data_IF_798272631382
#
_entry.id   IF_798272631382
#
_cell.length_a   1.000
_cell.length_b   1.000
_cell.length_c   1.000
_cell.angle_alpha   90.00
_cell.angle_beta   90.00
_cell.angle_gamma   90.00
#
_symmetry.space_group_name_H-M   'P 1'
#
loop_
_entity.id
_entity.type
_entity.pdbx_description
1 polymer ?
#
# COMPACT_ATOMS: atom_id res chain seq x y z
N UNK A 1 5.60 -5.98 -8.99
CA UNK A 1 6.38 -6.72 -8.21
C UNK A 1 7.14 -5.89 -7.22
N UNK A 2 8.68 -5.33 -7.80
CA UNK A 2 9.24 -5.00 -7.87
C UNK A 2 8.96 -3.26 -7.21
N UNK A 3 8.54 -2.97 -8.36
CA UNK A 3 7.88 -0.84 -8.66
C UNK A 3 7.03 -1.30 -7.41
N UNK A 4 6.16 -2.08 -7.00
CA UNK A 4 5.27 -2.37 -5.48
C UNK A 4 5.89 -2.13 -4.61
N UNK A 5 7.09 -2.88 -4.46
CA UNK A 5 8.12 -3.05 -3.36
C UNK A 5 8.49 -1.47 -2.58
N UNK A 6 9.01 -1.04 -4.02
CA UNK A 6 9.83 0.19 -3.77
C UNK A 6 8.69 1.60 -3.75
N UNK A 7 7.72 1.38 -3.88
CA UNK A 7 6.66 2.38 -3.57
C UNK A 7 6.26 2.27 -2.56
N UNK A 8 6.22 0.88 -2.11
CA UNK A 8 5.67 0.76 -0.62
C UNK A 8 7.02 0.84 0.56
N UNK A 9 8.19 1.04 0.16
CA UNK A 9 9.08 1.79 1.29
C UNK A 9 9.59 2.72 1.36
N UNK A 10 8.93 3.51 0.53
CA UNK A 10 8.84 5.14 -0.20
C UNK A 10 7.77 6.02 0.78
N UNK A 11 6.76 5.59 0.57
CA UNK A 11 5.56 5.53 1.36
C UNK A 11 5.29 5.21 2.66
N UNK A 12 6.22 4.48 3.45
CA UNK A 12 6.53 4.22 4.68
C UNK A 12 7.49 5.16 5.01
N UNK A 13 8.49 5.45 4.68
CA UNK A 13 9.66 6.75 4.44
C UNK A 13 8.95 8.01 4.92
N UNK A 14 7.88 8.47 4.03
CA UNK A 14 7.27 9.70 3.94
C UNK A 14 6.30 9.81 4.95
N UNK A 15 5.87 8.53 5.72
CA UNK A 15 4.94 8.25 6.48
C UNK A 15 5.32 9.39 7.62
N UNK A 16 6.74 9.51 8.28
CA UNK A 16 7.10 9.95 9.02
C UNK A 16 7.28 11.45 9.28
N UNK A 17 7.25 12.39 8.07
CA UNK A 17 6.67 14.05 7.81
C UNK A 17 5.01 14.27 7.73
N UNK A 18 4.37 12.80 7.16
CA UNK A 18 3.28 13.36 7.49
C UNK A 18 2.30 13.01 8.52
N UNK A 19 2.77 12.33 9.19
CA UNK A 19 1.80 11.67 10.43
C UNK A 19 2.41 11.78 11.83
N UNK A 20 2.22 12.21 12.91
CA UNK A 20 2.68 12.56 14.26
C UNK A 20 3.53 11.46 15.22
N UNK A 21 3.18 10.44 14.81
CA UNK A 21 3.73 9.22 15.97
C UNK A 21 5.07 8.97 14.85
N UNK A 22 5.79 8.35 15.90
CA UNK A 22 6.94 8.11 15.62
C UNK A 22 6.77 6.54 15.28
N UNK A 23 7.70 6.34 13.77
CA UNK A 23 7.64 5.13 12.86
C UNK A 23 8.69 4.71 13.50
N UNK A 24 8.83 3.52 13.41
CA UNK A 24 10.02 2.44 13.88
C UNK A 24 10.91 1.93 12.41
N UNK A 25 12.06 2.38 12.69
CA UNK A 25 13.13 2.27 11.66
C UNK A 25 13.26 1.08 10.87
N UNK A 26 12.20 -0.19 11.43
CA UNK A 26 12.28 -1.25 10.28
C UNK A 26 11.15 -1.24 9.22
N UNK A 27 10.44 -0.16 9.63
CA UNK A 27 8.95 -0.12 8.91
C UNK A 27 8.88 -0.13 7.47
N UNK A 28 10.16 0.73 7.37
CA UNK A 28 10.46 0.76 5.53
C UNK A 28 10.88 -0.60 4.93
N UNK A 29 11.24 -0.95 5.59
CA UNK A 29 12.05 -2.32 5.34
C UNK A 29 10.85 -3.65 5.17
N UNK A 30 10.46 -3.38 6.20
CA UNK A 30 8.56 -4.41 6.26
C UNK A 30 7.74 -4.55 5.09
N UNK A 31 7.69 -2.70 4.49
CA UNK A 31 6.75 -1.98 3.44
C UNK A 31 7.73 -2.50 2.42
N UNK A 32 8.66 -2.38 1.63
CA UNK A 32 10.06 -2.64 0.92
C UNK A 32 9.34 -4.11 0.78
N UNK A 33 9.63 -5.32 1.71
CA UNK A 33 9.16 -6.82 1.73
C UNK A 33 7.59 -7.10 1.87
N UNK A 34 6.66 -6.47 1.44
CA UNK A 34 5.21 -6.78 1.75
C UNK A 34 4.26 -7.09 1.16
N UNK A 35 5.04 -7.61 -0.01
CA UNK A 35 4.61 -8.91 -1.16
C UNK A 35 5.62 -9.83 -1.57
N UNK A 36 6.38 -9.71 -0.83
CA UNK A 36 7.79 -11.14 -0.72
C UNK A 36 6.84 -12.27 -0.71
N UNK A 37 5.85 -12.73 -0.06
CA UNK A 37 5.36 -13.65 -0.50
C UNK A 37 4.37 -14.12 -1.38
N UNK A 38 4.18 -12.60 -2.26
CA UNK A 38 3.61 -13.59 -3.58
C UNK A 38 4.51 -13.84 -4.68
N UNK A 39 5.91 -13.28 -4.48
CA UNK A 39 7.43 -13.65 -4.85
C UNK A 39 7.46 -15.22 -4.72
N UNK A 40 7.78 -15.49 -3.55
CA UNK A 40 7.69 -17.00 -2.72
C UNK A 40 7.07 -18.20 -3.58
N UNK A 41 5.32 -17.53 -3.18
CA UNK A 41 4.33 -18.43 -3.89
C UNK A 41 4.72 -18.84 -5.43
N UNK A 42 5.01 -17.22 -6.45
CA UNK A 42 4.99 -17.67 -7.68
C UNK A 42 6.29 -18.73 -7.82
N UNK A 43 6.78 -19.29 -7.08
CA UNK A 43 8.13 -19.79 -7.47
C UNK A 43 7.51 -21.26 -6.87
N UNK A 44 6.86 -21.48 -5.89
CA UNK A 44 7.25 -22.79 -5.46
C UNK A 44 5.73 -23.37 -5.41
N UNK A 45 4.35 -22.54 -6.30
CA UNK A 45 3.53 -23.02 -6.56
C UNK A 45 3.37 -23.75 -7.89
N UNK A 46 2.70 -24.93 -8.46
CA UNK A 46 2.47 -25.44 -9.67
C UNK A 46 1.61 -24.55 -10.53
N UNK A 47 1.69 -25.04 -11.74
CA UNK A 47 1.28 -23.70 -13.10
C UNK A 47 -0.45 -23.81 -12.97
N UNK A 48 -1.08 -24.87 -12.48
CA UNK A 48 -2.38 -24.79 -12.53
C UNK A 48 -3.04 -24.07 -11.27
N UNK A 49 -2.26 -24.36 -10.01
CA UNK A 49 -2.75 -23.69 -8.80
C UNK A 49 -2.21 -22.13 -9.59
N UNK A 50 -1.27 -21.80 -10.32
CA UNK A 50 -1.18 -20.18 -10.61
C UNK A 50 -2.16 -20.01 -11.01
N UNK A 51 -2.86 -20.71 -12.45
CA UNK A 51 -4.16 -20.51 -13.30
C UNK A 51 -5.37 -20.84 -12.77
N UNK A 52 -5.43 -21.52 -11.51
CA UNK A 52 -6.96 -21.34 -10.75
C UNK A 52 -6.87 -20.30 -9.97
N UNK A 53 -5.99 -19.76 -8.89
CA UNK A 53 -5.81 -18.16 -8.44
C UNK A 53 -6.12 -17.12 -9.35
N UNK A 54 -5.39 -17.36 -10.92
CA UNK A 54 -5.86 -16.15 -11.98
C UNK A 54 -7.20 -16.25 -12.05
N UNK A 55 -7.84 -16.94 -12.15
CA UNK A 55 -9.34 -17.72 -12.88
C UNK A 55 -10.25 -16.80 -11.68
N UNK A 56 -10.23 -16.88 -10.38
CA UNK A 56 -10.56 -16.77 -9.40
C UNK A 56 -10.83 -15.25 -9.44
N UNK A 57 -9.49 -14.69 -9.56
CA UNK A 57 -9.19 -12.98 -9.33
C UNK A 57 -10.30 -12.27 -10.56
N UNK A 58 -10.21 -13.18 -11.45
CA UNK A 58 -11.06 -12.69 -13.02
C UNK A 58 -12.67 -12.94 -13.17
N UNK A 59 -12.73 -13.65 -12.07
CA UNK A 59 -14.26 -13.65 -11.66
C UNK A 59 -14.46 -12.70 -10.07
N UNK A 60 -13.85 -12.00 -9.96
CA UNK A 60 -13.94 -10.81 -8.56
C UNK A 60 -13.80 -11.41 -7.21
N UNK A 61 -13.12 -12.37 -7.10
CA UNK A 61 -12.36 -12.96 -5.74
C UNK A 61 -11.14 -12.45 -5.40
N UNK A 62 -11.45 -11.75 -4.10
CA UNK A 62 -9.60 -11.32 -4.21
C UNK A 62 -8.58 -12.15 -4.07
N UNK A 63 -7.67 -11.76 -3.89
CA UNK A 63 -5.74 -12.49 -4.08
C UNK A 63 -5.74 -13.82 -2.97
N UNK A 64 -6.11 -12.81 -1.65
CA UNK A 64 -6.15 -13.62 0.06
C UNK A 64 -7.40 -14.85 -0.37
N UNK A 65 -8.38 -14.71 -0.54
CA UNK A 65 -9.16 -15.46 -0.34
C UNK A 65 -9.37 -16.62 -1.80
N UNK A 66 -8.96 -16.10 -2.81
CA UNK A 66 -8.46 -16.75 -4.35
C UNK A 66 -7.08 -18.24 -3.44
N UNK A 67 -6.28 -17.64 -2.84
CA UNK A 67 -4.63 -18.42 -2.55
C UNK A 67 -5.77 -19.52 -1.70
N UNK A 68 -6.40 -18.46 -0.62
CA UNK A 68 -6.92 -19.93 0.49
C UNK A 68 -7.31 -20.80 0.06
N UNK A 69 -8.56 -20.51 -0.84
CA UNK A 69 -9.11 -22.09 -1.57
C UNK A 69 -8.03 -22.77 -2.54
N UNK A 70 -7.08 -22.48 -2.82
CA UNK A 70 -6.27 -23.60 -3.57
C UNK A 70 -5.16 -23.72 -2.79
N UNK A 71 -5.15 -23.16 -1.86
CA UNK A 71 -3.45 -23.46 -1.03
C UNK A 71 -3.50 -24.13 0.66
N UNK A 72 -4.67 -23.31 1.14
CA UNK A 72 -4.94 -23.09 2.34
C UNK A 72 -4.33 -22.04 3.17
N UNK A 73 -3.55 -21.16 2.88
CA UNK A 73 -2.35 -20.61 3.32
C UNK A 73 -2.59 -19.42 2.07
N UNK A 74 -2.06 -17.66 2.67
CA UNK A 74 -1.77 -16.64 1.84
C UNK A 74 -0.44 -15.89 1.76
N UNK A 75 -0.53 -15.72 0.76
CA UNK A 75 0.88 -14.77 0.28
C UNK A 75 1.28 -14.21 1.51
N UNK A 76 0.38 -13.38 2.41
CA UNK A 76 0.48 -12.58 3.59
C UNK A 76 1.39 -13.57 4.90
N UNK A 77 0.59 -14.77 5.10
CA UNK A 77 1.16 -15.89 5.85
C UNK A 77 2.25 -16.15 5.31
N UNK A 78 2.43 -16.93 4.29
CA UNK A 78 3.60 -17.10 3.79
C UNK A 78 4.99 -16.37 3.80
N UNK A 79 4.56 -14.55 3.46
CA UNK A 79 5.17 -13.91 4.09
C UNK A 79 6.39 -13.66 5.48
N UNK A 80 5.04 -14.12 6.50
CA UNK A 80 5.61 -13.32 7.27
C UNK A 80 6.28 -14.83 8.23
N UNK A 81 5.96 -16.03 7.88
CA UNK A 81 6.74 -17.45 8.32
C UNK A 81 7.91 -17.34 7.64
N UNK A 82 8.45 -16.91 6.39
CA UNK A 82 9.58 -16.91 5.96
C UNK A 82 10.06 -15.42 6.36
N UNK A 83 9.73 -14.41 6.78
CA UNK A 83 11.08 -13.52 7.86
C UNK A 83 10.90 -14.01 9.29
N UNK A 84 10.32 -14.67 9.84
CA UNK A 84 10.26 -15.54 10.93
C UNK A 84 11.63 -16.47 11.09
N UNK A 85 10.99 -17.27 9.65
CA UNK A 85 12.16 -18.48 9.54
C UNK A 85 13.66 -17.64 9.31
N UNK A 86 13.82 -16.52 8.03
CA UNK A 86 15.19 -15.51 8.04
C UNK A 86 15.61 -14.79 9.21
N UNK A 87 14.69 -15.20 10.29
CA UNK A 87 15.41 -14.41 11.45
C UNK A 87 15.50 -12.88 12.00
N UNK A 88 14.38 -11.97 10.63
CA UNK A 88 14.04 -10.86 10.57
C UNK A 88 13.29 -10.22 12.25
N UNK A 89 13.73 -9.00 12.24
CA UNK A 89 13.18 -8.45 13.64
C UNK A 89 11.40 -8.51 13.41
N UNK A 90 10.88 -8.87 14.78
CA UNK A 90 9.80 -9.12 15.19
C UNK A 90 8.79 -7.86 14.50
N UNK A 91 9.46 -6.41 14.08
CA UNK A 91 8.45 -6.11 13.71
C UNK A 91 8.22 -5.69 12.70
N UNK A 92 9.28 -6.69 11.35
CA UNK A 92 8.80 -6.56 9.84
C UNK A 92 8.33 -7.62 9.72
N UNK A 93 8.06 -8.86 10.47
CA UNK A 93 7.09 -9.60 10.64
C UNK A 93 5.87 -9.30 11.15
N UNK A 94 5.71 -8.08 11.74
CA UNK A 94 4.07 -7.62 12.35
C UNK A 94 3.87 -7.12 11.10
N UNK A 95 4.71 -6.47 10.21
CA UNK A 95 4.26 -5.62 8.98
C UNK A 95 3.77 -6.23 7.48
N UNK A 96 4.29 -7.91 7.69
CA UNK A 96 3.50 -8.61 6.67
C UNK A 96 2.31 -9.16 7.30
N UNK A 97 2.11 -9.77 8.50
CA UNK A 97 0.81 -10.45 8.78
C UNK A 97 -0.54 -9.60 9.07
N UNK A 98 -0.16 -8.50 9.55
CA UNK A 98 -1.37 -7.34 9.83
C UNK A 98 -1.95 -6.67 8.98
N UNK A 99 -1.09 -6.47 7.52
CA UNK A 99 -1.23 -5.43 6.90
C UNK A 99 -2.75 -5.07 6.45
N UNK A 100 -3.66 -6.18 6.21
CA UNK A 100 -5.03 -6.38 6.07
C UNK A 100 -6.11 -6.82 7.07
N UNK A 101 -5.18 -7.22 8.60
CA UNK A 101 -6.28 -7.06 9.43
C UNK A 101 -5.95 -6.53 10.76
N UNK A 102 -6.22 -5.18 10.56
CA UNK A 102 -5.59 -4.35 11.60
C UNK A 102 -6.52 -4.28 12.87
N UNK A 103 -7.01 -4.97 13.13
CA UNK A 103 -7.99 -5.70 14.44
C UNK A 103 -7.17 -6.77 15.57
N UNK A 104 -6.22 -7.39 14.55
CA UNK A 104 -5.64 -8.41 15.51
C UNK A 104 -4.50 -7.76 16.06
N UNK A 105 -3.33 -6.73 15.93
CA UNK A 105 -2.91 -5.64 16.46
C UNK A 105 -2.78 -4.57 16.16
N UNK A 106 -2.50 -3.79 16.93
CA UNK A 106 -2.42 -2.24 17.03
C UNK A 106 -1.18 -2.15 17.30
N UNK A 107 -0.35 -1.78 16.22
CA UNK A 107 1.30 -1.26 15.78
C UNK A 107 1.44 -0.18 14.94
N UNK A 108 2.00 0.63 15.49
CA UNK A 108 2.42 1.71 14.26
C UNK A 108 3.14 0.98 12.72
N UNK A 109 3.38 0.16 13.23
CA UNK A 109 4.40 -0.32 11.86
C UNK A 109 3.11 -1.24 10.82
N UNK A 110 2.31 -2.16 11.65
CA UNK A 110 1.25 -2.46 10.86
C UNK A 110 0.31 -1.58 10.05
N UNK A 111 -0.19 -0.07 10.76
CA UNK A 111 -1.01 0.47 10.74
C UNK A 111 -0.19 1.48 9.49
N UNK A 112 0.88 1.83 9.71
CA UNK A 112 1.59 2.27 8.22
C UNK A 112 1.64 1.01 7.07
N UNK A 113 2.19 -0.01 7.08
CA UNK A 113 2.01 -1.29 6.61
C UNK A 113 0.52 -1.34 5.45
N UNK A 114 -0.60 -1.21 6.24
CA UNK A 114 -1.72 -0.83 5.42
C UNK A 114 -1.81 0.14 4.55
N UNK A 115 -1.08 1.87 4.99
CA UNK A 115 -0.89 2.73 4.16
C UNK A 115 -0.74 2.45 3.27
N UNK A 116 0.56 1.89 3.32
CA UNK A 116 1.54 1.06 1.94
C UNK A 116 1.11 0.47 1.11
N UNK A 117 0.17 -0.74 1.51
CA UNK A 117 -0.42 -1.47 0.71
C UNK A 117 -1.52 -0.60 -0.06
N UNK A 118 -2.36 0.06 0.57
CA UNK A 118 -3.52 0.77 -0.09
C UNK A 118 -2.90 1.90 -1.16
N UNK A 119 -1.57 2.55 -0.97
CA UNK A 119 -1.21 3.22 -2.16
C UNK A 119 -0.46 2.45 -3.40
N UNK A 120 -0.13 1.61 -3.54
CA UNK A 120 0.29 0.56 -4.02
C UNK A 120 -1.21 -0.11 -4.62
N UNK A 121 -2.00 -0.03 -4.33
CA UNK A 121 -3.48 -0.14 -5.08
C UNK A 121 -3.67 0.91 -6.26
N UNK A 122 -3.72 2.20 -5.10
CA UNK A 122 -3.98 3.45 -5.78
C UNK A 122 -2.99 3.58 -7.17
N UNK A 123 -2.00 3.32 -6.85
CA UNK A 123 -0.91 3.63 -7.88
C UNK A 123 -0.87 2.79 -8.71
N UNK A 124 -0.88 0.99 -9.15
CA UNK A 124 -0.93 0.20 -9.87
C UNK A 124 -2.05 -0.29 -10.64
N UNK A 125 -3.32 0.42 -10.04
CA UNK A 125 -4.77 0.07 -10.91
C UNK A 125 -4.19 1.24 -11.99
N UNK A 126 -5.01 0.54 -13.13
CA UNK A 126 -4.80 1.31 -14.64
C UNK A 126 -6.21 2.41 -14.68
N UNK A 127 -5.74 3.75 -15.09
CA UNK A 127 -7.07 4.77 -15.10
C UNK A 127 -7.99 4.57 -15.62
N UNK A 128 -8.16 3.41 -17.06
CA UNK A 128 -9.26 2.48 -17.43
C UNK A 128 -10.68 2.21 -16.57
N UNK A 129 -10.19 2.56 -15.21
CA UNK A 129 -11.13 1.55 -14.53
C UNK A 129 -12.04 3.31 -13.44
N UNK A 130 -12.12 4.22 -14.10
CA UNK A 130 -12.50 5.17 -13.32
C UNK A 130 -11.90 6.00 -12.57
N UNK A 131 -12.63 7.02 -11.85
CA UNK A 131 -11.90 7.47 -10.49
C UNK A 131 -11.63 7.09 -9.46
N UNK A 132 -10.29 6.77 -9.66
CA UNK A 132 -9.70 6.29 -8.49
C UNK A 132 -9.50 6.54 -6.87
N UNK A 133 -10.09 5.67 -6.08
CA UNK A 133 -10.31 6.14 -4.99
C UNK A 133 -9.27 5.38 -3.80
N UNK A 134 -8.68 5.67 -2.71
CA UNK A 134 -7.90 4.65 -2.08
C UNK A 134 -8.72 4.59 -0.82
N UNK A 135 -8.73 3.23 -0.29
CA UNK A 135 -9.91 3.02 0.65
C UNK A 135 -8.85 2.27 2.01
N UNK A 136 -8.58 3.83 2.61
CA UNK A 136 -7.86 3.41 4.06
C UNK A 136 -8.73 3.39 5.42
N UNK A 137 -8.33 2.23 6.06
CA UNK A 137 -9.31 2.38 7.15
C UNK A 137 -9.41 3.71 8.16
N UNK A 138 -10.39 4.13 8.18
CA UNK A 138 -10.99 5.56 9.18
C UNK A 138 -10.06 5.22 10.17
N UNK A 139 -9.78 4.33 11.05
CA UNK A 139 -9.32 3.99 12.48
C UNK A 139 -7.64 4.18 12.64
N UNK A 140 -7.47 3.57 11.31
CA UNK A 140 -5.86 3.86 11.16
C UNK A 140 -5.66 4.75 10.97
N UNK A 141 -6.01 5.96 10.58
CA UNK A 141 -5.58 7.16 10.06
C UNK A 141 -6.08 8.26 11.05
N UNK A 142 -6.83 7.79 12.35
CA UNK A 142 -7.16 8.21 13.59
C UNK A 142 -5.71 8.07 14.20
N UNK A 143 -5.22 7.03 14.20
CA UNK A 143 -4.62 6.06 14.92
C UNK A 143 -3.26 7.03 14.90
N UNK A 144 -2.85 7.21 13.19
CA UNK A 144 -1.47 7.84 12.81
C UNK A 144 -1.40 9.27 12.91
N UNK A 145 -2.35 9.82 12.99
CA UNK A 145 -2.37 11.39 13.68
C UNK A 145 -1.86 12.34 12.65
N UNK A 146 -2.35 12.14 11.21
CA UNK A 146 -2.08 13.18 10.22
C UNK A 146 -1.63 14.17 11.09
N UNK A 147 -0.74 15.28 10.51
CA UNK A 147 -0.02 16.56 11.05
C UNK A 147 -1.01 17.81 9.98
N UNK A 148 -1.60 17.67 8.80
CA UNK A 148 -2.69 18.39 8.43
C UNK A 148 -3.99 17.52 7.83
N UNK A 149 -4.66 18.45 7.75
CA UNK A 149 -6.10 18.17 6.46
C UNK A 149 -5.44 17.82 5.16
N UNK A 150 -4.57 18.30 4.91
CA UNK A 150 -4.31 18.25 3.31
C UNK A 150 -2.78 16.93 3.52
N UNK A 151 -3.08 16.22 4.42
CA UNK A 151 -1.62 15.15 4.77
C UNK A 151 -1.92 14.20 3.63
N UNK A 152 -3.16 14.35 2.54
CA UNK A 152 -2.81 12.88 1.51
C UNK A 152 -2.76 13.50 0.53
N UNK A 153 -2.62 14.82 -0.42
CA UNK A 153 -1.84 15.30 -0.76
C UNK A 153 -0.62 15.64 -0.62
N UNK A 154 0.19 15.91 0.18
CA UNK A 154 1.34 16.09 0.97
C UNK A 154 2.14 15.38 0.58
N UNK A 155 1.68 13.87 1.52
CA UNK A 155 1.95 12.46 0.94
C UNK A 155 2.05 12.03 -0.54
N UNK A 156 1.26 12.15 -1.08
CA UNK A 156 0.98 12.25 -3.14
C UNK A 156 2.22 13.03 -3.28
N UNK A 157 2.41 14.24 -3.35
CA UNK A 157 3.90 14.72 -3.51
C UNK A 157 4.85 14.45 -3.58
N UNK A 158 5.43 13.72 -1.94
CA UNK A 158 6.26 13.20 -1.16
C UNK A 158 6.74 12.12 -1.90
N UNK A 159 5.78 11.33 -1.99
CA UNK A 159 5.97 10.04 -2.39
C UNK A 159 6.47 9.91 -4.22
N UNK A 160 5.75 10.76 -5.06
CA UNK A 160 5.85 11.06 -6.24
C UNK A 160 7.62 11.60 -6.12
N UNK A 161 7.77 12.46 -5.77
CA UNK A 161 9.05 13.38 -5.81
C UNK A 161 10.84 11.80 -5.39
N UNK A 162 10.41 11.60 -4.23
CA UNK A 162 10.82 10.24 -3.96
C UNK A 162 11.17 9.08 -4.71
N UNK A 163 10.27 8.37 -5.26
CA UNK A 163 10.29 7.89 -6.44
C UNK A 163 10.99 8.45 -7.52
N UNK A 164 10.81 9.71 -7.95
CA UNK A 164 11.64 10.33 -9.11
C UNK A 164 12.98 10.05 -9.06
N UNK A 165 13.39 10.11 -7.65
CA UNK A 165 15.10 10.51 -7.36
C UNK A 165 15.16 8.57 -7.40
N UNK A 166 14.93 8.30 -6.59
CA UNK A 166 14.50 6.42 -6.59
C UNK A 166 15.11 5.36 -7.48
N UNK A 167 14.14 6.15 -8.55
CA UNK A 167 13.93 4.91 -10.33
C UNK A 167 14.39 5.66 -10.93
N UNK A 168 15.08 7.00 -10.95
CA UNK A 168 15.28 7.86 -12.45
C UNK A 168 14.17 8.44 -13.10
N UNK A 169 14.33 8.43 -13.99
CA UNK A 169 13.06 9.53 -15.05
C UNK A 169 12.52 8.44 -15.72
N UNK A 170 11.83 7.35 -15.16
CA UNK A 170 11.05 6.33 -15.59
C UNK A 170 9.76 6.87 -15.44
N UNK A 171 9.39 7.25 -17.04
CA UNK A 171 7.91 7.82 -17.17
C UNK A 171 6.71 6.50 -16.60
N UNK A 172 6.45 7.20 -15.45
CA UNK A 172 5.20 7.33 -15.15
C UNK A 172 4.42 8.32 -15.90
N UNK A 173 4.72 9.02 -16.03
CA UNK A 173 4.47 9.96 -16.98
C UNK A 173 3.45 9.36 -18.38
N UNK A 174 4.04 8.24 -19.30
CA UNK A 174 3.81 7.82 -20.58
C UNK A 174 2.29 7.17 -20.27
N UNK A 175 2.04 6.34 -19.50
CA UNK A 175 1.16 5.48 -18.66
C UNK A 175 -0.18 6.33 -18.19
N UNK A 176 -0.26 8.10 -18.38
CA UNK A 176 -1.25 8.93 -18.23
C UNK A 176 -1.52 8.85 -16.78
N UNK A 177 -0.34 8.09 -16.02
CA UNK A 177 -0.44 8.39 -14.30
C UNK A 177 -0.95 9.39 -13.04
N UNK A 178 -0.27 10.44 -13.89
CA UNK A 178 -0.94 12.26 -13.16
C UNK A 178 -1.54 12.65 -14.31
N UNK A 179 -3.07 12.27 -13.97
CA UNK A 179 -4.18 13.32 -14.78
C UNK A 179 -4.07 14.30 -14.56
N UNK A 180 -3.85 15.26 -15.75
CA UNK A 180 -3.91 16.66 -16.43
C UNK A 180 -4.47 17.45 -15.59
N UNK A 181 -5.77 16.72 -14.39
CA UNK A 181 -6.41 17.55 -14.20
C UNK A 181 -5.91 17.93 -12.70
N UNK A 182 -4.92 17.82 -12.29
CA UNK A 182 -3.48 18.04 -10.93
C UNK A 182 -2.98 19.19 -11.53
N UNK A 183 -3.50 19.60 -12.75
CA UNK A 183 -3.21 21.43 -12.85
C UNK A 183 -4.00 21.97 -11.90
N UNK A 184 -3.49 22.66 -11.25
CA UNK A 184 -4.03 23.82 -10.32
C UNK A 184 -4.87 25.19 -11.30
N UNK A 185 -6.10 25.23 -11.94
CA UNK A 185 -6.47 26.10 -12.08
C UNK A 185 -6.41 27.52 -11.18
N UNK A 186 -5.33 28.29 -10.66
CA UNK A 186 -5.98 29.66 -10.58
C UNK A 186 -6.57 30.39 -10.80
N UNK A 187 -8.07 29.76 -10.87
CA UNK A 187 -8.69 30.72 -10.79
C UNK A 187 -10.27 30.42 -9.61
N UNK A 188 -10.28 30.65 -8.68
CA UNK A 188 -11.42 30.97 -8.08
C UNK A 188 -12.73 31.08 -8.48
N UNK A 189 -13.90 30.25 -7.94
CA UNK A 189 -14.73 30.50 -7.17
C UNK A 189 -15.97 29.16 -7.23
N UNK A 190 -16.44 29.07 -6.57
CA UNK A 190 -17.61 28.42 -6.33
C UNK A 190 -17.67 26.75 -5.34
N UNK A 191 -18.22 26.69 -4.18
CA UNK A 191 -19.36 26.27 -3.61
C UNK A 191 -19.09 24.74 -3.33
N UNK A 192 -19.29 23.98 -1.95
CA UNK A 192 -19.91 24.02 -0.84
C UNK A 192 -19.27 22.55 -0.25
N UNK A 193 -19.87 22.71 1.09
CA UNK A 193 -20.43 22.92 2.19
C UNK A 193 -19.89 22.18 3.56
N UNK A 194 -19.37 23.26 4.33
CA UNK A 194 -18.99 22.53 5.65
C UNK A 194 -20.50 22.87 6.66
N UNK A 195 -20.84 21.69 7.44
CA UNK A 195 -21.64 21.31 8.25
C UNK A 195 -21.43 20.29 8.84
N UNK A 196 -21.59 19.72 9.96
CA UNK A 196 -21.43 20.32 11.49
C UNK A 196 -21.04 18.86 12.30
N UNK A 197 -19.83 19.04 13.21
CA UNK A 197 -20.03 19.10 14.39
C UNK A 197 -19.63 20.09 15.63
N UNK A 198 -19.88 20.42 16.50
CA UNK A 198 -19.57 21.22 17.43
C UNK A 198 -18.11 20.55 18.41
#
# INVERSE_FOLDING_TARGET
MWRDSVIASITAEQCSKVFRLGIPPETACAALLLNAGKVILSKFISDEMKRYISECRLSGKDQIHAELEALEADYVEVGGIVAEHWGLPPEIAIGFKYQHDLCKVKKVTSDVTHVCYRWIELLSTPLSSGTRKIKINPNVIQRLQPSSRAWFDFMQTLVWERYQKVCGDCSLSEKGLIPKQWAFNETGKGSMNVSTFA
#
